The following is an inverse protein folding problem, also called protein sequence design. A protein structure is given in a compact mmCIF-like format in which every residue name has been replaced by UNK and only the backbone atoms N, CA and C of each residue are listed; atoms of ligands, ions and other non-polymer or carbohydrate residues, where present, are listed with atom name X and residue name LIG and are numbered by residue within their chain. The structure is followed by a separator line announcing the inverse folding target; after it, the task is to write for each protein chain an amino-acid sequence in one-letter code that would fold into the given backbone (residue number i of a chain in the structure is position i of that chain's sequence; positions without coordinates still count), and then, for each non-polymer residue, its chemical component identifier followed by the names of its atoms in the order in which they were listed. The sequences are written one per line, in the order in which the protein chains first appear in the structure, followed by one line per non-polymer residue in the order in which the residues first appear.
data_IF_116711055249
#
_entry.id   IF_116711055249
#
_cell.length_a   1.000
_cell.length_b   1.000
_cell.length_c   1.000
_cell.angle_alpha   90.00
_cell.angle_beta   90.00
_cell.angle_gamma   90.00
#
_symmetry.space_group_name_H-M   'P 1'
#
loop_
_entity.id
_entity.type
_entity.pdbx_description
1 polymer ?
#
# COMPACT_ATOMS: atom_id res chain seq x y z
N UNK A 1 -12.23 9.93 -11.52
CA UNK A 1 -11.74 9.94 -13.12
C UNK A 1 -13.30 9.38 -13.58
N UNK A 2 -14.52 9.57 -13.05
CA UNK A 2 -15.87 9.30 -13.85
C UNK A 2 -15.69 8.02 -14.37
N UNK A 3 -15.22 7.02 -13.86
CA UNK A 3 -14.87 5.40 -14.82
C UNK A 3 -15.93 4.53 -13.86
N UNK A 4 -16.33 4.66 -12.85
CA UNK A 4 -17.40 3.69 -12.22
C UNK A 4 -18.26 2.75 -12.85
N UNK A 5 -18.57 3.49 -13.68
CA UNK A 5 -19.58 2.36 -14.44
C UNK A 5 -19.09 1.87 -15.86
N UNK A 6 -17.56 2.57 -16.27
CA UNK A 6 -17.26 2.12 -17.61
C UNK A 6 -16.56 0.66 -17.68
N UNK A 7 -16.52 0.85 -16.50
CA UNK A 7 -15.08 -0.51 -16.25
C UNK A 7 -15.53 -1.46 -15.48
N UNK A 8 -15.76 -2.67 -16.10
CA UNK A 8 -15.12 -3.81 -15.02
C UNK A 8 -13.93 -4.58 -14.56
N UNK A 9 -13.78 -4.86 -13.37
CA UNK A 9 -12.87 -5.13 -13.08
C UNK A 9 -12.30 -6.64 -11.67
N UNK A 10 -11.95 -7.56 -12.86
CA UNK A 10 -11.44 -8.86 -12.32
C UNK A 10 -10.28 -8.96 -11.35
N UNK A 11 -9.94 -9.11 -10.36
CA UNK A 11 -9.04 -8.91 -9.59
C UNK A 11 -8.53 -9.90 -8.59
N UNK A 12 -7.26 -10.51 -8.50
CA UNK A 12 -6.74 -11.64 -7.79
C UNK A 12 -5.69 -11.00 -6.71
N UNK A 13 -5.93 -11.59 -5.48
CA UNK A 13 -5.09 -11.00 -4.39
C UNK A 13 -4.49 -12.08 -3.67
N UNK A 14 -3.29 -11.87 -3.28
CA UNK A 14 -2.40 -13.18 -2.58
C UNK A 14 -1.93 -12.83 -1.29
N UNK A 15 -1.91 -13.14 0.11
CA UNK A 15 -0.75 -12.79 1.17
C UNK A 15 -1.38 -11.08 1.99
N UNK A 16 -0.70 -11.15 2.55
CA UNK A 16 -1.05 -10.06 3.60
C UNK A 16 -2.74 -10.32 4.31
N UNK A 17 -2.83 -8.74 4.54
CA UNK A 17 -4.43 -8.80 5.50
C UNK A 17 -5.18 -7.86 5.26
N UNK A 18 -6.49 -7.49 5.38
CA UNK A 18 -7.46 -7.06 4.14
C UNK A 18 -7.07 -5.75 4.27
N UNK A 19 -6.74 -4.52 4.84
CA UNK A 19 -6.71 -3.96 4.58
C UNK A 19 -4.88 -3.33 3.87
N UNK A 20 -4.07 -4.97 3.86
CA UNK A 20 -2.66 -4.58 3.29
C UNK A 20 -3.16 -4.68 1.12
N UNK A 21 -4.38 -6.01 1.43
CA UNK A 21 -5.21 -6.23 0.78
C UNK A 21 -5.41 -4.75 -0.97
N UNK A 22 -6.48 -4.27 0.37
CA UNK A 22 -7.29 -3.07 -0.14
C UNK A 22 -6.53 -1.97 -0.75
N UNK A 23 -5.38 -1.92 -0.25
CA UNK A 23 -4.03 -1.23 -0.80
C UNK A 23 -3.78 -1.45 -2.32
N UNK A 24 -3.28 -2.70 -2.30
CA UNK A 24 -2.58 -3.38 -3.13
C UNK A 24 -3.44 -3.59 -4.78
N UNK A 25 -4.79 -3.55 -4.21
CA UNK A 25 -6.14 -3.68 -5.20
C UNK A 25 -5.90 -2.44 -5.89
N UNK A 26 -6.21 -0.79 -4.90
CA UNK A 26 -6.04 0.03 -5.40
C UNK A 26 -5.38 0.46 -5.82
N UNK A 27 -3.73 0.27 -6.02
CA UNK A 27 -2.14 0.40 -6.46
C UNK A 27 -2.26 -0.61 -7.93
N UNK A 28 -2.91 -1.30 -8.26
CA UNK A 28 -3.13 -1.88 -9.68
C UNK A 28 -4.15 -1.70 -10.44
N UNK A 29 -5.56 -1.34 -9.41
CA UNK A 29 -6.40 -0.49 -10.23
C UNK A 29 -6.00 0.79 -11.15
N UNK A 30 -5.04 1.44 -9.89
CA UNK A 30 -4.35 2.82 -10.80
C UNK A 30 -3.38 2.87 -11.48
N UNK A 31 -2.87 1.53 -11.76
CA UNK A 31 -1.75 1.32 -13.49
C UNK A 31 -2.67 0.82 -14.08
N UNK A 32 -3.73 0.19 -13.83
CA UNK A 32 -4.47 -0.69 -15.39
C UNK A 32 -5.13 1.19 -15.95
N UNK A 33 -5.78 1.72 -14.87
CA UNK A 33 -6.02 3.11 -15.38
C UNK A 33 -5.39 3.94 -16.15
N UNK A 34 -4.23 3.66 -16.06
CA UNK A 34 -2.99 4.62 -16.63
C UNK A 34 -2.81 4.15 -18.04
N UNK A 35 -2.88 2.78 -17.72
CA UNK A 35 -2.60 2.30 -19.38
C UNK A 35 -4.27 2.29 -20.58
N UNK A 36 -4.96 2.28 -19.72
CA UNK A 36 -6.13 2.93 -20.97
C UNK A 36 -6.03 4.42 -20.96
N UNK A 37 -5.47 5.24 -20.45
CA UNK A 37 -5.63 6.30 -20.71
C UNK A 37 -4.92 7.66 -19.78
N UNK A 38 -3.83 7.75 -20.49
CA UNK A 38 -2.19 8.49 -20.21
C UNK A 38 -2.70 9.58 -19.77
N UNK A 39 -3.36 10.44 -19.94
CA UNK A 39 -3.73 11.92 -19.76
C UNK A 39 -4.24 11.53 -18.27
N UNK A 40 -5.01 10.75 -17.73
CA UNK A 40 -5.32 10.75 -16.30
C UNK A 40 -4.36 10.76 -15.19
N UNK A 41 -2.93 10.61 -15.31
CA UNK A 41 -1.72 10.34 -14.77
C UNK A 41 -1.72 11.97 -13.95
N UNK A 42 -1.59 13.18 -14.13
CA UNK A 42 -1.80 14.35 -13.45
C UNK A 42 -2.63 13.97 -12.60
N UNK A 43 -4.05 13.53 -12.17
CA UNK A 43 -5.03 13.65 -11.44
C UNK A 43 -4.49 12.67 -10.39
N UNK A 44 -4.26 10.79 -11.13
CA UNK A 44 -3.73 10.07 -10.46
C UNK A 44 -2.58 10.52 -9.64
N UNK A 45 -1.53 11.20 -9.90
CA UNK A 45 -0.40 11.43 -8.78
C UNK A 45 -0.74 12.55 -8.27
N UNK A 46 -1.16 13.38 -8.30
CA UNK A 46 -1.81 14.35 -7.54
C UNK A 46 -2.97 13.26 -6.20
N UNK A 47 -3.36 12.50 -6.43
CA UNK A 47 -4.50 11.99 -5.44
C UNK A 47 -3.52 10.80 -4.38
N UNK A 48 -2.27 10.81 -5.15
CA UNK A 48 -1.17 9.70 -4.30
C UNK A 48 -1.56 8.24 -4.79
N UNK A 49 -1.95 7.52 -5.71
CA UNK A 49 -2.47 6.46 -5.97
C UNK A 49 -1.07 5.73 -6.84
N UNK A 50 -0.39 6.65 -7.35
CA UNK A 50 0.74 6.22 -7.91
C UNK A 50 2.18 5.84 -7.40
N UNK A 51 2.17 6.28 -6.54
CA UNK A 51 3.07 5.73 -5.02
C UNK A 51 3.13 4.47 -4.53
N UNK A 52 3.83 3.78 -4.66
CA UNK A 52 3.68 2.63 -4.11
C UNK A 52 3.46 2.43 -2.62
N UNK A 53 3.16 2.10 -1.79
CA UNK A 53 3.57 2.57 -0.12
C UNK A 53 4.66 1.03 0.27
N UNK A 54 5.77 1.84 0.51
CA UNK A 54 6.83 1.13 0.97
C UNK A 54 7.28 0.71 2.16
N UNK A 55 6.47 0.69 3.08
CA UNK A 55 6.19 0.47 4.52
C UNK A 55 6.27 -0.92 4.78
N UNK A 56 7.13 -1.48 5.92
CA UNK A 56 7.27 -2.99 6.09
C UNK A 56 7.44 -2.80 7.64
N UNK A 57 6.91 -4.20 8.21
CA UNK A 57 6.78 -4.66 9.67
C UNK A 57 8.67 -4.50 9.69
N UNK A 58 9.55 -3.61 10.31
CA UNK A 58 10.62 -3.54 11.19
C UNK A 58 10.53 -4.88 11.71
N UNK A 59 12.12 -5.71 11.30
CA UNK A 59 12.17 -6.83 12.35
C UNK A 59 12.67 -6.93 13.64
N UNK A 60 12.59 -7.81 14.28
CA UNK A 60 12.83 -8.21 15.98
C UNK A 60 14.22 -7.73 16.02
N UNK A 61 14.76 -6.78 16.86
CA UNK A 61 16.33 -6.81 16.81
C UNK A 61 16.87 -7.35 18.21
N UNK A 62 18.30 -7.94 18.60
CA UNK A 62 18.63 -8.26 19.94
C UNK A 62 18.64 -7.33 20.76
N UNK A 63 18.15 -8.01 21.83
CA UNK A 63 18.63 -7.34 23.09
C UNK A 63 16.67 -6.81 23.17
N UNK A 64 16.25 -6.19 22.42
CA UNK A 64 14.46 -5.43 22.28
C UNK A 64 13.45 -6.60 22.51
N UNK A 65 12.48 -6.50 22.92
CA UNK A 65 11.21 -7.29 23.15
C UNK A 65 10.86 -6.97 21.73
N UNK A 66 10.46 -5.90 20.74
CA UNK A 66 9.81 -5.70 19.67
C UNK A 66 11.25 -5.45 19.05
N UNK A 67 10.65 -4.66 17.29
CA UNK A 67 11.13 -3.83 16.25
C UNK A 67 12.55 -2.49 17.40
N UNK A 68 11.25 -2.31 18.48
CA UNK A 68 12.03 -0.55 19.14
C UNK A 68 12.11 -0.78 20.95
N UNK A 69 10.74 -1.74 21.03
CA UNK A 69 10.89 -1.62 22.45
C UNK A 69 11.62 -2.25 23.56
N UNK A 70 12.30 -1.87 23.62
CA UNK A 70 13.38 -1.75 25.01
C UNK A 70 13.17 -2.64 26.37
N UNK A 71 13.67 -3.42 26.76
CA UNK A 71 13.23 -3.51 28.28
C UNK A 71 13.44 -2.48 29.25
N UNK A 72 12.74 -2.80 30.63
CA UNK A 72 13.02 -1.82 31.50
C UNK A 72 14.40 -1.60 31.57
N UNK A 73 14.90 -0.31 31.87
CA UNK A 73 15.86 0.08 32.14
C UNK A 73 16.04 0.14 34.03
N UNK A 74 16.84 -0.57 34.30
CA UNK A 74 17.16 -0.05 35.93
C UNK A 74 18.27 0.59 36.20
N UNK A 75 18.27 2.04 36.62
CA UNK A 75 19.67 2.97 37.07
C UNK A 75 20.13 2.04 38.18
N UNK A 76 19.40 1.93 38.85
CA UNK A 76 20.48 1.59 40.70
C UNK A 76 20.96 -0.30 40.42
#
# INVERSE_FOLDING_TARGET
TETLDKVDAKVTVAGGGGTGQAGAIRHGIARALLEFDSELRGALHKAGYLTRDARKVERKKVGLHKARKRPQYSKR
#
